data_IF_098900038689
#
_entry.id   IF_098900038689
#
_cell.length_a   1.000
_cell.length_b   1.000
_cell.length_c   1.000
_cell.angle_alpha   90.00
_cell.angle_beta   90.00
_cell.angle_gamma   90.00
#
_symmetry.space_group_name_H-M   'P 1'
#
loop_
_entity.id
_entity.type
_entity.pdbx_description
1 polymer ?
#
# COMPACT_ATOMS: atom_id res chain seq x y z
N UNK A 1 0.88 -25.22 21.34
CA UNK A 1 0.35 -23.89 20.61
C UNK A 1 1.21 -23.44 19.46
N UNK A 2 0.90 -23.97 18.33
CA UNK A 2 1.59 -23.18 17.08
C UNK A 2 1.67 -22.12 17.25
N UNK A 3 2.81 -20.89 17.75
CA UNK A 3 2.83 -19.37 17.12
C UNK A 3 3.18 -19.16 16.03
N UNK A 4 2.13 -17.87 15.49
CA UNK A 4 2.60 -17.83 13.76
C UNK A 4 3.69 -17.40 14.01
N UNK A 5 4.71 -18.11 13.06
CA UNK A 5 6.15 -17.37 12.85
C UNK A 5 5.64 -16.34 11.95
N UNK A 6 5.63 -15.12 12.30
CA UNK A 6 5.95 -14.01 12.04
C UNK A 6 7.52 -14.33 11.12
N UNK A 7 7.38 -14.14 9.77
CA UNK A 7 8.88 -14.29 8.71
C UNK A 7 8.71 -12.63 8.92
N UNK A 8 10.28 -12.44 9.29
CA UNK A 8 10.67 -10.94 9.31
C UNK A 8 10.12 -10.70 8.05
N UNK A 9 9.11 -9.92 7.50
CA UNK A 9 9.58 -9.09 6.20
C UNK A 9 10.72 -9.09 5.56
N UNK A 10 11.56 -9.57 4.63
CA UNK A 10 12.67 -8.79 4.58
C UNK A 10 12.80 -7.57 4.08
N UNK A 11 13.90 -7.27 4.58
CA UNK A 11 14.46 -5.72 3.95
C UNK A 11 13.79 -5.06 3.03
N UNK A 12 13.65 -6.03 1.75
CA UNK A 12 13.68 -5.56 0.75
C UNK A 12 11.96 -5.55 0.23
N UNK A 13 11.21 -5.94 1.07
CA UNK A 13 9.48 -6.12 1.24
C UNK A 13 9.58 -4.53 1.42
N UNK A 14 10.27 -3.52 1.83
CA UNK A 14 10.24 -1.77 2.27
C UNK A 14 10.56 -1.72 1.37
N UNK A 15 11.01 -2.59 0.19
CA UNK A 15 11.81 -1.60 -1.06
C UNK A 15 10.44 -1.43 -2.41
N UNK A 16 9.18 -1.73 -1.96
CA UNK A 16 7.78 -1.70 -2.93
C UNK A 16 6.88 -0.92 -1.88
N UNK A 17 5.83 -0.34 -2.27
CA UNK A 17 4.95 0.91 -2.08
C UNK A 17 3.98 -0.03 -1.60
N UNK A 18 3.29 -0.88 -1.14
CA UNK A 18 1.88 -1.74 -0.78
C UNK A 18 1.53 -1.56 -0.12
N UNK A 19 0.27 -2.23 -0.08
CA UNK A 19 -1.41 -1.63 1.28
C UNK A 19 -0.54 -2.20 2.21
N UNK A 20 -0.37 -1.67 3.59
CA UNK A 20 -0.46 -2.26 4.28
C UNK A 20 -1.54 -2.58 5.03
N UNK A 21 -2.91 -1.60 5.05
CA UNK A 21 -4.16 -1.72 5.81
C UNK A 21 -5.37 -1.20 4.67
N UNK A 22 -6.40 -1.76 3.88
CA UNK A 22 -7.30 -1.32 2.98
C UNK A 22 -8.51 -1.63 3.92
N UNK A 23 -9.98 -0.54 3.52
CA UNK A 23 -10.46 -0.43 4.40
C UNK A 23 -11.80 -0.69 3.57
N UNK A 24 -12.89 -1.46 2.64
CA UNK A 24 -13.39 -1.39 1.52
C UNK A 24 -14.53 -1.25 1.60
N UNK A 25 -14.94 -0.65 2.53
CA UNK A 25 -15.92 0.54 2.82
C UNK A 25 -15.95 1.56 2.43
N UNK A 26 -15.07 2.23 3.00
CA UNK A 26 -14.31 3.64 2.42
C UNK A 26 -13.46 3.53 1.76
N UNK A 27 -13.16 2.70 0.79
CA UNK A 27 -12.03 2.53 -0.69
C UNK A 27 -10.51 3.40 0.06
N UNK A 28 -10.48 2.78 1.51
CA UNK A 28 -9.54 4.06 2.11
C UNK A 28 -8.29 2.57 2.19
N UNK A 29 -6.55 3.19 1.76
CA UNK A 29 -5.81 2.66 1.74
C UNK A 29 -5.26 3.18 2.59
N UNK A 30 -3.98 2.50 3.80
CA UNK A 30 -2.49 2.99 4.14
C UNK A 30 -1.46 2.51 3.43
N UNK A 31 -0.52 2.90 3.23
CA UNK A 31 0.56 2.28 2.20
C UNK A 31 1.83 2.20 3.54
N UNK A 32 2.69 0.65 3.32
CA UNK A 32 3.51 0.73 4.04
C UNK A 32 4.88 1.64 4.48
N UNK A 33 5.34 2.71 3.51
CA UNK A 33 5.33 3.88 3.74
C UNK A 33 4.99 5.11 4.36
N UNK A 34 4.13 4.89 5.16
CA UNK A 34 2.77 5.66 5.81
C UNK A 34 1.93 6.90 5.14
N UNK A 35 1.96 6.37 3.98
CA UNK A 35 1.43 7.81 2.91
C UNK A 35 -0.77 6.97 3.00
N UNK A 36 -1.65 8.07 3.04
CA UNK A 36 -2.63 7.53 3.48
C UNK A 36 -3.38 8.09 2.31
N UNK A 37 -4.55 7.04 1.49
CA UNK A 37 -5.23 7.71 0.56
C UNK A 37 -6.54 6.53 -0.17
N UNK A 38 -6.86 7.14 -1.26
CA UNK A 38 -8.01 5.95 -1.57
C UNK A 38 -7.66 5.67 -2.78
N UNK A 39 -8.41 4.26 -2.80
CA UNK A 39 -8.88 3.55 -4.43
C UNK A 39 -9.78 3.70 -5.24
N UNK A 40 -10.60 4.72 -4.56
CA UNK A 40 -11.46 4.96 -4.92
C UNK A 40 -11.56 5.94 -6.57
N UNK A 41 -12.25 5.33 -7.15
CA UNK A 41 -11.68 6.49 -8.75
C UNK A 41 -13.55 6.99 -8.96
N UNK A 42 -13.08 8.63 -8.90
CA UNK A 42 -14.39 9.27 -9.16
C UNK A 42 -14.38 9.88 -10.59
N UNK A 43 -14.08 8.78 -11.91
CA UNK A 43 -14.42 8.85 -13.45
C UNK A 43 -13.43 8.48 -13.53
N UNK A 44 -12.88 9.54 -15.30
CA UNK A 44 -11.51 8.77 -16.13
C UNK A 44 -9.92 9.04 -15.59
N UNK A 45 -9.67 9.60 -14.15
CA UNK A 45 -8.74 9.27 -13.61
C UNK A 45 -8.12 8.13 -12.68
N UNK A 46 -6.60 8.09 -12.79
CA UNK A 46 -6.31 7.09 -11.85
C UNK A 46 -6.89 7.64 -10.29
N UNK A 47 -7.43 6.44 -9.68
CA UNK A 47 -7.49 6.67 -7.51
C UNK A 47 -5.73 7.09 -7.57
N UNK A 48 -6.23 7.54 -6.34
CA UNK A 48 -5.35 8.10 -5.49
C UNK A 48 -3.87 7.16 -5.03
N UNK A 49 -4.56 6.07 -4.97
CA UNK A 49 -3.10 4.59 -4.92
C UNK A 49 -2.32 4.33 -6.19
N UNK A 50 -3.55 4.39 -6.92
CA UNK A 50 -2.48 4.31 -8.48
C UNK A 50 -1.62 5.39 -8.95
N UNK A 51 -1.94 6.92 -8.43
CA UNK A 51 -1.12 7.82 -8.63
C UNK A 51 0.09 7.75 -7.10
N UNK A 52 0.15 7.52 -6.40
CA UNK A 52 1.04 7.36 -5.36
C UNK A 52 2.17 5.88 -5.63
N UNK A 53 1.58 4.81 -6.14
CA UNK A 53 2.44 3.52 -7.05
C UNK A 53 3.30 4.19 -7.87
N UNK A 54 2.81 4.79 -8.80
CA UNK A 54 3.48 5.40 -10.17
C UNK A 54 4.63 6.46 -10.15
N UNK A 55 4.01 6.97 -9.25
CA UNK A 55 5.24 8.24 -8.72
C UNK A 55 6.33 7.64 -7.65
N UNK A 56 5.85 6.64 -7.02
CA UNK A 56 7.28 6.27 -6.03
C UNK A 56 7.87 4.60 -6.64
N UNK A 57 6.99 4.40 -7.91
CA UNK A 57 7.61 2.94 -8.58
C UNK A 57 9.37 2.99 -8.91
N UNK A 58 9.82 1.99 -7.78
CA UNK A 58 11.37 2.12 -8.03
C UNK A 58 12.01 3.02 -7.16
N UNK A 59 11.39 3.53 -6.35
CA UNK A 59 11.62 4.10 -5.10
C UNK A 59 11.42 3.89 -3.60
N UNK A 60 12.59 3.83 -3.01
CA UNK A 60 12.32 3.37 -1.34
C UNK A 60 11.56 3.72 -0.93
N UNK A 61 10.19 3.50 -0.12
CA UNK A 61 9.23 3.86 0.79
C UNK A 61 10.19 4.13 2.28
#
# INVERSE_FOLDING_TARGET
MSSPIIRPASADQFAKHVIAEYKHRDQTVQCVCGWFGSTATNGSRPSEWSAHVAENRGKRP
#
